data_IF_398011847012
#
_entry.id   IF_398011847012
#
_cell.length_a   1.000
_cell.length_b   1.000
_cell.length_c   1.000
_cell.angle_alpha   90.00
_cell.angle_beta   90.00
_cell.angle_gamma   90.00
#
_symmetry.space_group_name_H-M   'P 1'
#
loop_
_entity.id
_entity.type
_entity.pdbx_description
1 polymer ?
#
# COMPACT_ATOMS: atom_id res chain seq x y z
N UNK A 1 -22.90 28.27 14.59
CA UNK A 1 -21.61 27.84 14.41
C UNK A 1 -21.81 26.74 13.96
N UNK A 2 -21.52 26.08 12.86
CA UNK A 2 -21.61 24.69 12.55
C UNK A 2 -20.00 24.13 12.59
N UNK A 3 -20.12 22.68 14.01
CA UNK A 3 -18.72 22.74 14.25
C UNK A 3 -18.16 21.98 12.69
N UNK A 4 -17.06 22.60 12.78
CA UNK A 4 -15.98 21.97 11.34
C UNK A 4 -15.87 20.40 11.35
N UNK A 5 -16.41 19.87 10.28
CA UNK A 5 -16.20 18.09 10.66
C UNK A 5 -14.24 18.23 10.23
N UNK A 6 -14.63 17.08 11.49
CA UNK A 6 -13.03 16.87 11.68
C UNK A 6 -12.34 16.18 10.00
N UNK A 7 -11.63 16.72 9.37
CA UNK A 7 -11.00 16.62 8.06
C UNK A 7 -10.23 15.51 8.56
N UNK A 8 -10.35 14.16 8.60
CA UNK A 8 -9.77 12.57 8.57
C UNK A 8 -9.32 12.51 7.63
N UNK A 9 -8.18 13.38 7.03
CA UNK A 9 -7.19 12.89 5.96
C UNK A 9 -5.69 12.74 6.23
N UNK A 10 -5.01 11.96 5.74
CA UNK A 10 -3.53 11.74 6.50
C UNK A 10 -2.95 12.83 6.29
N UNK A 11 -2.56 13.55 6.86
CA UNK A 11 -1.58 14.83 7.04
C UNK A 11 -1.04 15.16 5.88
N UNK A 12 -0.75 16.48 5.38
CA UNK A 12 -0.13 16.73 4.74
C UNK A 12 1.18 16.51 4.43
N UNK A 13 2.46 15.91 5.94
CA UNK A 13 3.54 15.44 6.07
C UNK A 13 3.33 14.19 6.00
N UNK A 14 2.34 13.50 6.53
CA UNK A 14 2.43 11.73 6.08
C UNK A 14 2.57 11.55 4.24
N UNK A 15 1.69 12.76 4.00
CA UNK A 15 1.62 12.29 2.54
C UNK A 15 3.01 12.59 1.87
N UNK A 16 3.77 13.70 1.96
CA UNK A 16 4.50 13.98 1.64
C UNK A 16 5.50 12.49 1.79
N UNK A 17 5.94 12.34 3.26
CA UNK A 17 6.86 10.80 3.22
C UNK A 17 6.41 9.70 2.35
N UNK A 18 5.06 9.63 1.89
CA UNK A 18 4.61 8.83 1.32
C UNK A 18 5.21 8.68 -0.19
N UNK A 19 4.77 9.82 -0.77
CA UNK A 19 5.67 9.80 -2.09
C UNK A 19 6.82 9.94 -2.13
N UNK A 20 7.85 10.55 -1.06
CA UNK A 20 8.91 10.30 -1.31
C UNK A 20 9.38 9.14 -1.28
N UNK A 21 8.99 8.05 -0.60
CA UNK A 21 8.96 6.42 -0.28
C UNK A 21 8.22 5.97 -2.00
N UNK A 22 7.81 6.59 -2.65
CA UNK A 22 7.20 5.82 -4.08
C UNK A 22 8.82 6.73 -4.72
N UNK A 23 9.11 8.00 -4.67
CA UNK A 23 10.23 7.92 -5.71
C UNK A 23 11.27 7.52 -5.39
N UNK A 24 11.81 7.07 -3.96
CA UNK A 24 12.82 6.37 -3.95
C UNK A 24 12.96 4.94 -4.83
N UNK A 25 11.52 4.47 -4.25
CA UNK A 25 11.73 2.65 -4.70
C UNK A 25 11.48 2.93 -6.71
N UNK A 26 11.51 4.03 -7.08
CA UNK A 26 11.72 4.12 -8.23
C UNK A 26 12.99 4.71 -8.84
N UNK A 27 14.00 5.48 -8.46
CA UNK A 27 15.01 5.55 -8.28
C UNK A 27 15.92 4.28 -8.34
N UNK A 28 15.78 3.39 -6.83
CA UNK A 28 16.79 2.47 -6.83
C UNK A 28 16.33 1.55 -7.44
N UNK A 29 15.46 0.92 -7.62
CA UNK A 29 14.77 0.18 -9.09
C UNK A 29 15.67 0.76 -10.16
N UNK A 30 15.91 1.34 -10.66
CA UNK A 30 16.77 1.90 -11.82
C UNK A 30 18.08 1.27 -11.63
N UNK A 31 18.94 1.84 -10.33
CA UNK A 31 20.31 1.46 -9.79
C UNK A 31 20.38 0.02 -9.85
N UNK A 32 19.43 -0.44 -9.61
CA UNK A 32 19.70 -2.21 -9.02
C UNK A 32 19.17 -3.27 -9.96
N UNK A 33 18.63 -2.49 -11.35
CA UNK A 33 18.22 -3.27 -12.39
C UNK A 33 18.87 -4.37 -12.87
N UNK A 34 19.75 -3.68 -13.42
CA UNK A 34 20.83 -4.47 -14.00
C UNK A 34 21.43 -5.86 -12.99
N UNK A 35 21.44 -5.44 -11.69
CA UNK A 35 22.13 -6.94 -10.68
C UNK A 35 20.69 -7.68 -10.54
N UNK A 36 19.43 -7.35 -10.95
CA UNK A 36 18.12 -8.24 -11.03
C UNK A 36 17.38 -8.44 -9.69
N UNK A 37 17.90 -6.90 -9.30
CA UNK A 37 17.22 -6.70 -7.72
C UNK A 37 15.82 -6.11 -8.13
N UNK A 38 14.91 -6.46 -7.82
CA UNK A 38 13.24 -5.82 -7.83
C UNK A 38 13.14 -4.97 -6.87
N UNK A 39 12.61 -3.87 -6.70
CA UNK A 39 12.32 -2.89 -6.15
C UNK A 39 10.94 -2.55 -6.35
N UNK A 40 9.74 -2.75 -5.27
CA UNK A 40 8.57 -2.35 -5.39
C UNK A 40 7.91 -1.98 -4.32
N UNK A 41 7.14 -1.01 -4.76
CA UNK A 41 6.35 -0.47 -3.30
C UNK A 41 4.99 -0.59 -3.64
N UNK A 42 4.27 -1.18 -2.16
CA UNK A 42 3.10 -1.96 -2.18
C UNK A 42 2.50 -0.82 -1.33
N UNK A 43 1.33 -0.62 -1.99
CA UNK A 43 0.18 -0.06 -0.94
C UNK A 43 -0.88 -0.93 -0.88
N UNK A 44 -1.53 -1.00 0.82
CA UNK A 44 -1.82 -2.18 0.73
C UNK A 44 -3.38 -1.36 1.48
N UNK A 45 -3.84 -0.85 0.88
CA UNK A 45 -5.38 0.28 1.40
C UNK A 45 -5.47 0.38 2.42
N UNK A 46 -6.70 1.03 2.95
CA UNK A 46 -6.71 1.46 4.02
C UNK A 46 -7.91 0.00 5.03
N UNK A 47 -6.06 -1.16 5.67
CA UNK A 47 -6.24 -2.21 6.17
C UNK A 47 -6.70 -2.25 7.61
N UNK A 48 -7.52 -2.93 7.81
CA UNK A 48 -8.21 -3.52 9.38
C UNK A 48 -7.40 -4.15 9.91
N UNK A 49 -5.91 -3.38 10.75
CA UNK A 49 -4.93 -4.39 11.57
C UNK A 49 -5.68 -3.74 12.78
N UNK A 50 -4.97 -5.12 13.48
CA UNK A 50 -5.12 -5.02 15.26
C UNK A 50 -5.53 -4.14 15.81
N UNK A 51 -4.49 -2.68 15.99
CA UNK A 51 -4.57 -1.62 16.20
C UNK A 51 -5.41 -0.89 15.72
N UNK A 52 -5.50 -1.03 14.36
CA UNK A 52 -7.06 -0.01 14.10
C UNK A 52 -7.84 -0.46 14.18
N UNK A 53 -8.37 -1.96 14.25
CA UNK A 53 -9.70 -1.91 15.04
C UNK A 53 -10.19 -2.27 16.30
N UNK A 54 -9.24 -1.91 17.11
CA UNK A 54 -8.62 -1.71 18.39
C UNK A 54 -9.64 0.16 18.67
N UNK A 55 -8.81 0.76 17.13
CA UNK A 55 -8.79 2.57 17.59
C UNK A 55 -10.55 2.52 16.72
N UNK A 56 -11.14 1.61 15.91
CA UNK A 56 -12.22 1.88 15.58
C UNK A 56 -13.56 0.92 15.92
N UNK A 57 -13.35 0.92 17.08
CA UNK A 57 -14.45 -0.45 17.49
C UNK A 57 -15.43 -0.39 17.15
N UNK A 58 -16.62 0.69 17.12
CA UNK A 58 -17.90 0.90 16.54
C UNK A 58 -18.12 1.95 15.36
N UNK A 59 -16.83 1.55 14.35
CA UNK A 59 -16.69 2.20 13.50
C UNK A 59 -17.37 1.00 11.96
N UNK A 60 -18.00 1.01 11.43
CA UNK A 60 -18.40 0.21 10.30
C UNK A 60 -16.94 0.16 9.12
N UNK A 61 -15.99 -0.68 9.12
CA UNK A 61 -15.00 -1.32 8.64
C UNK A 61 -15.22 -2.01 7.66
N UNK A 62 -16.66 -2.29 7.04
CA UNK A 62 -17.12 -3.14 5.65
C UNK A 62 -15.83 -2.84 5.12
N UNK A 63 -15.66 -1.56 3.99
CA UNK A 63 -14.99 -1.08 2.90
C UNK A 63 -13.94 -1.17 3.21
N UNK A 64 -12.71 -1.72 4.66
CA UNK A 64 -11.40 -1.77 4.69
C UNK A 64 -10.93 -2.86 4.44
N UNK A 65 -9.50 -3.00 3.89
CA UNK A 65 -8.75 -4.04 3.10
C UNK A 65 -8.51 -5.07 4.56
N UNK A 66 -8.12 -6.25 4.22
CA UNK A 66 -7.41 -7.52 5.28
C UNK A 66 -6.42 -7.59 4.89
N UNK A 67 -5.29 -7.86 5.74
CA UNK A 67 -4.03 -8.22 5.50
C UNK A 67 -4.26 -9.22 4.70
N UNK A 68 -4.16 -10.20 5.07
CA UNK A 68 -4.68 -10.93 3.60
C UNK A 68 -4.30 -11.01 2.40
N UNK A 69 -5.35 -9.22 2.06
CA UNK A 69 -5.07 -9.13 0.56
C UNK A 69 -3.69 -8.72 0.47
N UNK A 70 -2.70 -8.17 0.89
CA UNK A 70 -1.71 -7.44 0.61
C UNK A 70 -0.45 -8.62 0.84
N UNK A 71 -0.25 -9.26 1.81
CA UNK A 71 -0.05 -10.93 2.00
C UNK A 71 -0.31 -11.53 1.00
N UNK A 72 -1.30 -11.80 0.23
CA UNK A 72 -1.08 -12.59 -0.95
C UNK A 72 -0.84 -12.05 -2.50
N UNK A 73 -0.93 -10.70 -2.66
CA UNK A 73 0.11 -9.50 -3.10
C UNK A 73 1.38 -9.71 -3.20
N UNK A 74 1.93 -9.75 -2.23
CA UNK A 74 3.39 -9.71 -2.20
C UNK A 74 3.96 -10.96 -2.46
N UNK A 75 3.50 -12.19 -1.89
CA UNK A 75 3.54 -13.51 -1.99
C UNK A 75 3.33 -14.12 -4.23
N UNK A 76 2.44 -13.07 -4.26
CA UNK A 76 2.31 -13.19 -5.67
C UNK A 76 3.77 -12.53 -6.80
N UNK A 77 3.83 -11.45 -6.37
CA UNK A 77 4.86 -10.40 -6.53
C UNK A 77 6.53 -11.03 -6.39
N UNK A 78 6.58 -11.92 -5.30
CA UNK A 78 7.60 -12.25 -5.01
C UNK A 78 8.07 -13.54 -6.09
N UNK A 79 6.98 -14.16 -6.87
CA UNK A 79 7.12 -15.52 -7.67
C UNK A 79 7.84 -14.78 -8.99
N UNK A 80 7.57 -14.03 -9.51
CA UNK A 80 9.00 -12.84 -10.54
C UNK A 80 8.64 -11.33 -10.23
N UNK A 81 9.42 -11.20 -9.88
CA UNK A 81 8.96 -9.60 -9.16
C UNK A 81 9.54 -8.82 -10.07
N UNK A 82 10.96 -8.93 -10.97
CA UNK A 82 11.16 -8.26 -12.02
C UNK A 82 9.98 -7.29 -12.93
N UNK A 83 9.44 -7.68 -13.54
CA UNK A 83 8.69 -7.25 -14.35
C UNK A 83 7.83 -5.97 -13.77
N UNK A 84 8.08 -6.04 -12.46
CA UNK A 84 7.47 -4.95 -11.58
C UNK A 84 8.07 -4.29 -10.90
N UNK A 85 9.60 -3.84 -11.08
CA UNK A 85 10.33 -3.02 -10.32
C UNK A 85 10.13 -1.97 -11.03
N UNK A 86 10.28 -0.68 -9.66
CA UNK A 86 10.15 0.55 -9.79
C UNK A 86 8.25 0.81 -10.23
N UNK A 87 7.51 -0.06 -9.65
CA UNK A 87 6.33 0.10 -10.31
C UNK A 87 5.60 0.69 -8.53
N UNK A 88 4.56 1.19 -8.61
CA UNK A 88 3.43 1.37 -7.23
C UNK A 88 2.01 0.76 -7.56
N UNK A 89 2.18 -0.59 -6.33
CA UNK A 89 0.88 -1.53 -6.94
C UNK A 89 -0.01 -1.45 -5.98
N UNK A 90 -1.10 -1.51 -6.10
CA UNK A 90 -2.14 -1.46 -5.18
C UNK A 90 -2.41 -2.55 -4.62
N UNK A 91 -2.28 -3.52 -3.79
CA UNK A 91 -2.39 -4.89 -3.37
C UNK A 91 -4.22 -4.81 -4.06
N UNK A 92 -5.09 -4.41 -3.60
CA UNK A 92 -6.74 -5.10 -4.10
C UNK A 92 -6.35 -5.00 -5.66
N UNK A 93 -5.90 -4.43 -5.97
CA UNK A 93 -5.94 -4.19 -7.74
C UNK A 93 -5.87 -5.43 -7.96
N UNK A 94 -4.13 -5.59 -7.60
CA UNK A 94 -3.86 -7.21 -8.07
C UNK A 94 -4.51 -8.16 -8.16
N UNK A 95 -4.35 -8.54 -6.40
CA UNK A 95 -5.54 -9.64 -5.99
C UNK A 95 -7.04 -9.63 -6.83
N UNK A 96 -7.38 -8.58 -7.28
CA UNK A 96 -8.55 -8.65 -8.22
C UNK A 96 -8.07 -8.89 -9.78
N UNK A 97 -7.05 -8.37 -10.14
CA UNK A 97 -6.74 -9.12 -11.36
C UNK A 97 -6.26 -10.37 -11.55
N UNK A 98 -5.39 -10.90 -10.74
CA UNK A 98 -5.13 -12.62 -10.42
C UNK A 98 -5.83 -13.67 -9.54
N UNK A 99 -6.95 -12.95 -9.27
CA UNK A 99 -7.85 -14.06 -8.60
C UNK A 99 -7.27 -14.48 -7.24
N UNK A 100 -6.62 -13.49 -6.31
CA UNK A 100 -5.68 -13.84 -5.45
C UNK A 100 -6.57 -14.40 -4.27
#
# INVERSE_FOLDING_TARGET
AGAAQPRFGPSTVYGMTKAGLNRFAAGVAAELQEKNIAIININPGFTLTERLARIMKDADTSRMERPETTAKAVAFLARDPMPYTGQIITARELADEHNL
#
